data_IF_616999454688
#
_entry.id   IF_616999454688
#
_cell.length_a   1.000
_cell.length_b   1.000
_cell.length_c   1.000
_cell.angle_alpha   90.00
_cell.angle_beta   90.00
_cell.angle_gamma   90.00
#
_symmetry.space_group_name_H-M   'P 1'
#
loop_
_entity.id
_entity.type
_entity.pdbx_description
1 polymer ?
#
# COMPACT_ATOMS: atom_id res chain seq x y z
N UNK A 1 -8.76 -41.46 -84.45
CA UNK A 1 -9.56 -39.92 -84.12
C UNK A 1 -9.82 -40.13 -82.93
N UNK A 2 -9.30 -39.75 -81.68
CA UNK A 2 -9.90 -39.70 -80.33
C UNK A 2 -9.43 -37.65 -79.97
N UNK A 3 -11.05 -37.18 -79.79
CA UNK A 3 -10.69 -35.49 -79.61
C UNK A 3 -10.79 -35.98 -77.84
N UNK A 4 -9.57 -35.06 -77.47
CA UNK A 4 -9.40 -34.57 -75.40
C UNK A 4 -10.20 -33.44 -76.03
N UNK A 5 -11.36 -33.29 -74.70
CA UNK A 5 -11.77 -32.27 -74.52
C UNK A 5 -11.52 -31.94 -73.33
N UNK A 6 -10.38 -30.45 -72.84
CA UNK A 6 -10.40 -29.59 -72.52
C UNK A 6 -11.25 -29.04 -71.30
N UNK A 7 -11.32 -28.87 -69.81
CA UNK A 7 -12.18 -28.35 -69.09
C UNK A 7 -11.49 -27.23 -68.61
N UNK A 8 -11.89 -26.50 -68.00
CA UNK A 8 -11.60 -25.24 -67.68
C UNK A 8 -11.67 -25.20 -66.41
N UNK A 9 -10.42 -24.84 -65.79
CA UNK A 9 -9.60 -25.02 -63.94
C UNK A 9 -10.34 -23.98 -64.01
N UNK A 10 -11.53 -23.96 -63.32
CA UNK A 10 -11.68 -22.50 -62.36
C UNK A 10 -11.14 -21.89 -60.90
N UNK A 11 -9.80 -21.11 -60.76
CA UNK A 11 -9.23 -21.09 -59.87
C UNK A 11 -10.48 -20.38 -59.13
N UNK A 12 -10.72 -20.69 -57.96
CA UNK A 12 -11.34 -19.70 -56.82
C UNK A 12 -10.74 -19.58 -55.74
N UNK A 13 -10.54 -17.65 -56.03
CA UNK A 13 -9.70 -16.88 -55.18
C UNK A 13 -10.47 -16.61 -53.73
N UNK A 14 -9.93 -17.20 -52.92
CA UNK A 14 -10.42 -17.03 -51.32
C UNK A 14 -9.49 -16.25 -50.74
N UNK A 15 -10.47 -14.93 -50.91
CA UNK A 15 -10.32 -13.50 -49.87
C UNK A 15 -10.27 -14.11 -48.42
N UNK A 16 -8.90 -14.45 -47.73
CA UNK A 16 -9.23 -14.37 -46.44
C UNK A 16 -9.39 -12.97 -45.93
N UNK A 17 -10.68 -12.73 -45.82
CA UNK A 17 -10.69 -10.76 -44.31
C UNK A 17 -10.25 -11.05 -43.72
N UNK A 18 -8.75 -10.45 -43.30
CA UNK A 18 -8.22 -10.13 -41.50
C UNK A 18 -9.69 -9.52 -41.53
N UNK A 19 -10.57 -9.84 -40.66
CA UNK A 19 -10.83 -8.62 -39.48
C UNK A 19 -9.46 -8.02 -38.64
N UNK A 20 -9.74 -6.68 -38.36
CA UNK A 20 -8.77 -5.72 -37.79
C UNK A 20 -9.09 -5.88 -36.01
N UNK A 21 -8.38 -6.81 -35.55
CA UNK A 21 -8.23 -7.30 -33.99
C UNK A 21 -8.08 -5.66 -33.22
N UNK A 22 -9.29 -4.78 -33.61
CA UNK A 22 -8.63 -3.68 -32.40
C UNK A 22 -8.40 -4.07 -31.06
N UNK A 23 -7.37 -4.45 -30.70
CA UNK A 23 -6.97 -4.52 -29.43
C UNK A 23 -6.94 -3.08 -28.63
N UNK A 24 -8.16 -2.39 -28.14
CA UNK A 24 -8.59 -1.37 -27.62
C UNK A 24 -7.72 -1.65 -26.32
N UNK A 25 -6.39 -1.03 -26.38
CA UNK A 25 -6.07 -1.09 -24.70
C UNK A 25 -6.54 0.45 -23.82
N UNK A 26 -7.98 -0.02 -23.53
CA UNK A 26 -8.63 0.38 -22.37
C UNK A 26 -8.11 0.98 -21.73
N UNK A 27 -7.57 2.00 -21.56
CA UNK A 27 -6.41 2.67 -20.06
C UNK A 27 -8.20 2.93 -19.34
N UNK A 28 -8.04 1.77 -18.37
CA UNK A 28 -9.08 1.88 -17.20
C UNK A 28 -8.92 3.04 -16.49
N UNK A 29 -9.45 3.90 -16.64
CA UNK A 29 -9.19 5.23 -15.69
C UNK A 29 -9.65 4.94 -14.17
N UNK A 30 -8.86 5.57 -13.49
CA UNK A 30 -9.95 5.09 -11.87
C UNK A 30 -10.78 5.54 -11.65
N UNK A 31 -11.85 4.88 -11.60
CA UNK A 31 -13.35 5.09 -10.73
C UNK A 31 -12.95 5.88 -9.82
N UNK A 32 -14.45 6.88 -9.67
CA UNK A 32 -14.52 7.91 -8.78
C UNK A 32 -14.73 7.08 -7.48
N UNK A 33 -15.39 5.75 -7.24
CA UNK A 33 -15.58 4.44 -6.14
C UNK A 33 -14.53 4.18 -5.76
N UNK A 34 -13.57 4.21 -6.64
CA UNK A 34 -12.11 3.27 -6.29
C UNK A 34 -11.36 4.46 -5.27
N UNK A 35 -11.37 5.58 -5.89
CA UNK A 35 -10.78 7.09 -4.89
C UNK A 35 -11.30 7.42 -3.78
N UNK A 36 -12.98 6.96 -3.57
CA UNK A 36 -13.33 7.08 -2.67
C UNK A 36 -13.50 5.75 -1.54
N UNK A 37 -13.18 4.88 -1.71
CA UNK A 37 -12.77 3.90 -1.29
C UNK A 37 -11.42 3.90 -0.83
N UNK A 38 -10.25 4.53 -1.59
CA UNK A 38 -8.73 4.07 -1.55
C UNK A 38 -8.85 5.85 -0.17
N UNK A 39 -9.51 7.39 -0.02
CA UNK A 39 -9.30 8.06 0.38
C UNK A 39 -9.81 7.55 2.06
N UNK A 40 -11.21 6.90 1.97
CA UNK A 40 -11.47 6.58 3.16
C UNK A 40 -10.38 5.28 4.19
N UNK A 41 -10.23 4.34 2.95
CA UNK A 41 -9.60 3.32 3.75
C UNK A 41 -8.10 3.57 4.07
N UNK A 42 -7.12 5.00 3.35
CA UNK A 42 -5.67 5.54 4.06
C UNK A 42 -6.09 6.45 5.13
N UNK A 43 -7.19 7.18 5.26
CA UNK A 43 -7.46 7.97 6.67
C UNK A 43 -7.75 7.04 7.72
N UNK A 44 -8.40 5.93 7.82
CA UNK A 44 -8.52 5.06 8.61
C UNK A 44 -7.35 4.32 8.58
N UNK A 45 -6.68 4.11 8.10
CA UNK A 45 -5.33 2.90 8.25
C UNK A 45 -4.27 4.27 8.96
N UNK A 46 -4.52 5.28 8.61
CA UNK A 46 -2.83 6.36 9.30
C UNK A 46 -3.69 6.51 10.84
N UNK A 47 -5.02 6.75 11.01
CA UNK A 47 -5.08 6.65 12.44
C UNK A 47 -4.84 5.83 13.21
N UNK A 48 -5.54 4.30 12.73
CA UNK A 48 -5.49 3.14 13.89
C UNK A 48 -3.96 3.19 13.83
N UNK A 49 -3.05 2.97 12.83
CA UNK A 49 -1.70 2.42 12.37
C UNK A 49 -0.92 3.00 13.57
N UNK A 50 -0.95 4.78 13.09
CA UNK A 50 0.04 5.20 14.71
C UNK A 50 -0.11 5.29 15.77
N UNK A 51 -1.95 5.38 16.26
CA UNK A 51 -2.33 5.25 17.59
C UNK A 51 -1.31 3.95 18.15
N UNK A 52 -1.22 2.50 17.15
CA UNK A 52 -1.00 1.30 17.76
C UNK A 52 0.18 1.47 17.86
N UNK A 53 1.25 2.65 17.08
CA UNK A 53 2.77 2.41 16.86
C UNK A 53 2.83 3.01 18.40
N UNK A 54 2.08 4.07 18.92
CA UNK A 54 2.23 5.20 20.08
C UNK A 54 1.98 4.15 21.09
N UNK A 55 1.34 2.99 21.43
CA UNK A 55 0.55 2.66 22.09
C UNK A 55 1.57 1.96 23.06
N UNK A 56 1.48 1.40 24.47
CA UNK A 56 1.88 0.65 25.57
C UNK A 56 2.46 -0.39 24.89
N UNK A 57 1.57 -1.11 24.02
CA UNK A 57 1.38 -2.37 23.82
C UNK A 57 1.55 -2.49 22.04
N UNK A 58 2.80 -1.82 21.47
CA UNK A 58 2.75 -1.47 20.54
C UNK A 58 3.05 -2.82 19.69
N UNK A 59 4.26 -3.48 20.81
CA UNK A 59 4.90 -4.86 19.74
C UNK A 59 4.01 -5.74 19.99
N UNK A 60 2.63 -5.82 20.40
CA UNK A 60 1.47 -6.75 20.11
C UNK A 60 0.53 -6.13 19.03
N UNK A 61 0.59 -5.18 18.98
CA UNK A 61 -0.53 -4.45 18.21
C UNK A 61 -0.27 -3.91 16.68
N UNK A 62 0.75 -3.18 16.61
CA UNK A 62 1.55 -2.83 15.06
C UNK A 62 2.18 -4.25 14.61
N UNK A 63 2.56 -5.26 14.59
CA UNK A 63 2.55 -6.29 14.00
C UNK A 63 1.50 -6.90 12.98
N UNK A 64 0.05 -6.95 13.83
CA UNK A 64 -1.41 -7.39 13.38
C UNK A 64 -1.53 -6.83 12.07
N UNK A 65 -0.86 -5.28 11.31
CA UNK A 65 -1.29 -4.85 10.37
C UNK A 65 -0.06 -5.41 9.39
N UNK A 66 1.02 -6.33 9.63
CA UNK A 66 1.72 -6.80 8.55
C UNK A 66 1.48 -8.64 8.45
N UNK A 67 2.03 -9.40 7.61
CA UNK A 67 2.10 -10.17 7.12
C UNK A 67 3.46 -11.11 6.97
N UNK A 68 3.46 -12.43 6.99
CA UNK A 68 4.74 -12.83 7.30
C UNK A 68 5.92 -12.14 5.39
N UNK A 69 5.16 -12.57 5.10
CA UNK A 69 5.50 -11.78 3.41
C UNK A 69 5.68 -10.32 2.95
N UNK A 70 5.56 -9.70 4.37
CA UNK A 70 5.49 -8.08 3.99
C UNK A 70 6.84 -7.78 3.86
N UNK A 71 7.26 -6.75 3.06
CA UNK A 71 8.32 -5.71 3.07
C UNK A 71 8.45 -4.88 3.53
N UNK A 72 9.47 -4.30 4.66
CA UNK A 72 9.81 -3.30 5.54
C UNK A 72 11.22 -3.31 5.51
N UNK A 73 11.32 -1.75 5.54
CA UNK A 73 12.60 -0.87 5.42
C UNK A 73 12.46 -0.09 6.32
N UNK A 74 13.09 0.03 7.57
CA UNK A 74 13.13 0.98 8.41
C UNK A 74 14.50 1.84 8.45
N UNK A 75 14.55 2.98 8.25
CA UNK A 75 15.84 4.12 8.10
C UNK A 75 16.48 3.25 7.16
N UNK A 76 16.38 2.39 6.11
CA UNK A 76 17.38 1.45 5.49
C UNK A 76 17.50 0.29 5.59
N UNK A 77 16.99 -0.12 6.81
CA UNK A 77 17.68 -1.20 7.68
C UNK A 77 16.02 -2.29 6.97
N UNK A 78 16.35 -3.42 6.38
CA UNK A 78 15.55 -4.08 6.14
C UNK A 78 14.96 -5.20 7.28
N UNK A 79 13.31 -5.17 7.51
CA UNK A 79 12.89 -5.50 8.79
C UNK A 79 12.05 -6.97 7.83
N UNK A 80 12.26 -8.10 8.48
CA UNK A 80 11.05 -9.29 7.59
C UNK A 80 9.86 -9.04 8.69
N UNK A 81 8.96 -9.21 7.61
CA UNK A 81 7.42 -9.73 7.92
C UNK A 81 7.02 -9.30 9.33
N UNK A 82 6.00 -9.60 9.78
CA UNK A 82 5.28 -9.45 11.37
C UNK A 82 6.54 -9.61 12.28
N UNK A 83 6.59 -10.54 12.11
CA UNK A 83 8.16 -10.72 13.16
C UNK A 83 8.67 -9.91 13.38
N UNK A 84 9.49 -9.71 12.48
CA UNK A 84 10.86 -8.64 12.16
C UNK A 84 10.54 -7.25 13.13
N UNK A 85 8.93 -7.01 12.32
CA UNK A 85 8.25 -6.00 12.90
C UNK A 85 7.99 -5.53 14.45
N UNK A 86 7.68 -7.11 14.77
CA UNK A 86 7.42 -6.80 16.52
C UNK A 86 8.72 -6.90 17.24
N UNK A 87 9.79 -7.88 16.64
CA UNK A 87 11.16 -7.34 17.17
C UNK A 87 11.93 -6.12 17.04
N UNK A 88 11.27 -4.87 16.25
CA UNK A 88 11.46 -4.04 15.57
C UNK A 88 10.88 -2.95 17.21
N UNK A 89 9.93 -3.41 17.32
CA UNK A 89 8.61 -2.68 18.18
C UNK A 89 9.34 -2.67 19.68
N UNK A 90 9.77 -4.23 19.82
CA UNK A 90 10.12 -4.03 21.34
C UNK A 90 11.68 -3.37 21.50
N UNK A 91 12.66 -3.51 20.90
CA UNK A 91 13.54 -2.79 20.78
C UNK A 91 13.38 -1.09 20.88
N UNK A 92 12.58 -0.74 20.33
CA UNK A 92 12.38 0.51 20.24
C UNK A 92 11.85 1.37 21.46
N UNK A 93 12.18 2.75 21.91
CA UNK A 93 11.90 3.19 22.66
C UNK A 93 10.32 3.83 22.82
N UNK A 94 9.75 4.20 23.78
CA UNK A 94 8.18 4.62 23.13
C UNK A 94 8.27 6.11 22.44
N UNK A 95 7.47 5.97 21.49
CA UNK A 95 7.23 7.45 20.77
C UNK A 95 6.22 8.22 21.02
N UNK A 96 6.42 9.23 19.96
CA UNK A 96 4.82 9.92 19.89
C UNK A 96 5.43 10.32 18.22
N UNK A 97 4.63 10.12 17.31
CA UNK A 97 4.08 11.01 16.26
C UNK A 97 2.94 11.67 15.93
N UNK A 98 2.94 12.56 15.05
CA UNK A 98 2.90 13.78 15.14
C UNK A 98 2.52 13.63 13.24
N UNK A 99 1.26 13.22 12.67
CA UNK A 99 0.85 13.29 11.48
C UNK A 99 0.99 14.21 10.90
N UNK A 100 1.44 15.25 9.82
CA UNK A 100 1.51 16.41 9.58
C UNK A 100 0.68 16.47 8.02
N UNK A 101 0.97 15.55 7.12
CA UNK A 101 0.35 15.25 6.06
C UNK A 101 0.34 13.91 5.59
N UNK A 102 -0.77 13.29 5.10
CA UNK A 102 -0.55 11.97 4.01
C UNK A 102 -1.79 12.53 2.57
N UNK A 103 -1.18 11.80 1.76
CA UNK A 103 -1.32 11.21 -0.20
C UNK A 103 -1.87 9.81 0.33
N UNK A 104 -2.77 9.51 -1.37
CA UNK A 104 -3.09 8.34 -0.90
C UNK A 104 -3.60 7.86 -2.61
N UNK A 105 -2.86 7.20 -2.74
CA UNK A 105 -3.04 6.69 -4.65
C UNK A 105 -4.09 5.27 -4.82
N UNK A 106 -5.10 5.22 -5.27
CA UNK A 106 -5.38 4.05 -5.35
C UNK A 106 -4.92 3.06 -6.49
N UNK A 107 -4.12 1.71 -6.23
CA UNK A 107 -3.18 1.22 -7.34
C UNK A 107 -4.40 0.39 -8.53
N UNK A 108 -4.22 0.84 -9.33
CA UNK A 108 -5.37 -0.28 -10.53
C UNK A 108 -5.42 -1.60 -10.93
N UNK A 109 -5.98 -2.66 -11.01
CA UNK A 109 -6.20 -3.88 -11.31
C UNK A 109 -6.54 -4.41 -10.32
N UNK A 110 -6.89 -3.66 -9.04
CA UNK A 110 -6.99 -4.73 -8.02
C UNK A 110 -8.76 -4.26 -7.68
N UNK A 111 -9.84 -5.34 -7.31
CA UNK A 111 -10.90 -4.71 -6.74
C UNK A 111 -11.20 -5.23 -5.37
N UNK A 112 -10.95 -5.12 -4.33
CA UNK A 112 -11.08 -3.34 -3.75
C UNK A 112 -9.24 -2.68 -4.30
N UNK A 113 -9.15 -1.90 -4.84
CA UNK A 113 -8.06 -1.29 -4.71
C UNK A 113 -7.09 -1.52 -3.85
N UNK A 114 -5.68 -1.80 -4.46
CA UNK A 114 -4.49 -1.54 -3.25
C UNK A 114 -4.06 -0.01 -3.64
N UNK A 115 -3.63 0.50 -1.93
CA UNK A 115 -3.33 1.52 -2.42
C UNK A 115 -2.05 2.03 -1.90
N UNK A 116 -1.01 3.14 -2.62
CA UNK A 116 -0.21 3.29 -2.57
C UNK A 116 -0.75 5.03 -1.14
N UNK A 117 0.48 5.03 0.17
CA UNK A 117 0.40 5.80 0.96
C UNK A 117 1.43 6.53 1.71
N UNK A 118 1.67 7.30 0.76
CA UNK A 118 2.81 8.60 1.51
C UNK A 118 2.24 9.16 2.77
N UNK A 119 3.16 9.37 4.02
CA UNK A 119 3.19 10.16 5.18
C UNK A 119 3.87 10.74 5.29
N UNK A 120 3.85 12.25 5.93
CA UNK A 120 5.02 13.05 6.41
C UNK A 120 4.64 13.53 7.33
N UNK A 121 5.52 13.47 8.48
CA UNK A 121 5.09 14.13 9.82
C UNK A 121 6.57 14.67 10.66
N UNK A 122 5.98 14.41 11.90
CA UNK A 122 7.39 14.24 13.30
C UNK A 122 6.91 13.30 14.41
N UNK A 123 8.05 12.97 14.92
CA UNK A 123 8.32 12.08 15.92
C UNK A 123 9.29 12.07 16.90
N UNK A 124 8.90 11.95 18.06
CA UNK A 124 9.71 11.87 19.26
C UNK A 124 9.86 10.77 20.22
N UNK A 125 10.93 10.13 19.87
CA UNK A 125 11.23 8.99 20.59
C UNK A 125 11.71 9.11 22.01
N UNK A 126 11.73 8.35 22.88
CA UNK A 126 12.15 8.42 24.58
C UNK A 126 10.92 8.79 25.53
N UNK A 127 11.20 9.11 27.10
CA UNK A 127 10.53 9.62 27.90
C UNK A 127 9.80 10.42 27.45
N UNK A 128 8.41 10.35 26.62
CA UNK A 128 7.40 11.36 26.49
C UNK A 128 7.01 11.51 27.53
N UNK A 129 7.63 12.27 28.56
CA UNK A 129 6.67 13.79 29.80
C UNK A 129 6.10 14.29 29.07
N UNK A 130 4.74 14.34 29.14
CA UNK A 130 3.92 14.88 28.57
C UNK A 130 4.26 16.99 28.98
N UNK A 131 4.87 17.33 28.37
CA UNK A 131 4.98 18.99 28.54
C UNK A 131 5.22 19.44 27.17
N UNK A 132 4.41 20.26 27.22
CA UNK A 132 3.93 21.63 26.37
C UNK A 132 5.16 22.67 26.45
N UNK A 133 6.05 22.29 26.62
CA UNK A 133 7.41 23.29 26.82
C UNK A 133 8.69 22.50 26.81
N UNK A 134 9.08 22.62 25.98
CA UNK A 134 10.50 21.76 26.43
C UNK A 134 11.96 22.58 27.42
N UNK A 135 11.78 21.65 28.36
CA UNK A 135 12.64 22.34 29.63
C UNK A 135 14.21 22.78 28.45
N UNK A 136 14.98 23.35 28.59
CA UNK A 136 16.17 23.82 28.15
C UNK A 136 17.27 22.49 28.79
N UNK A 137 17.62 22.31 27.69
CA UNK A 137 19.08 21.00 28.27
C UNK A 137 18.24 18.99 27.84
N UNK A 138 17.33 19.82 27.04
CA UNK A 138 17.59 18.10 26.56
C UNK A 138 18.07 17.43 25.65
N UNK A 139 18.56 16.09 25.79
CA UNK A 139 19.38 15.27 24.90
C UNK A 139 19.03 15.37 23.29
N UNK A 140 19.63 15.25 22.26
CA UNK A 140 19.23 14.99 21.10
C UNK A 140 18.44 14.16 20.79
N UNK A 141 18.23 13.04 21.40
CA UNK A 141 17.18 12.03 21.33
C UNK A 141 15.82 12.32 21.94
N UNK A 142 15.64 13.18 22.48
CA UNK A 142 14.13 13.61 22.76
C UNK A 142 13.92 15.09 21.92
N UNK A 143 14.62 15.28 21.01
CA UNK A 143 13.70 16.37 19.86
C UNK A 143 13.18 15.46 19.01
N UNK A 144 11.94 16.48 18.38
CA UNK A 144 11.38 16.05 16.80
C UNK A 144 12.22 15.55 15.93
N UNK A 145 12.34 14.68 15.63
CA UNK A 145 12.78 13.83 14.24
C UNK A 145 11.29 14.59 13.06
N UNK A 146 11.56 14.89 11.96
CA UNK A 146 11.22 15.06 10.97
C UNK A 146 11.23 13.27 10.03
N UNK A 147 10.13 12.41 9.69
CA UNK A 147 9.84 11.24 8.95
C UNK A 147 8.84 11.56 7.78
N UNK A 148 9.33 10.72 6.88
CA UNK A 148 8.50 10.22 5.50
C UNK A 148 8.49 8.81 5.83
N UNK A 149 7.03 8.27 5.37
CA UNK A 149 6.70 6.78 5.86
C UNK A 149 6.12 6.47 4.21
N UNK A 150 6.33 5.34 3.49
CA UNK A 150 5.76 4.95 2.34
C UNK A 150 5.01 3.61 2.61
N UNK A 151 3.54 3.32 2.08
CA UNK A 151 2.49 2.27 2.37
C UNK A 151 2.46 1.57 0.85
N UNK A 152 2.84 0.57 0.75
CA UNK A 152 1.87 -0.18 0.09
C UNK A 152 0.35 -1.21 0.77
N UNK A 153 -0.29 -0.85 0.55
CA UNK A 153 -1.47 -1.36 1.36
C UNK A 153 -2.32 -2.45 0.32
N UNK A 154 -2.25 -3.75 0.47
CA UNK A 154 -3.15 -4.68 0.33
C UNK A 154 -4.37 -4.93 0.92
N UNK A 155 -5.61 -4.95 0.10
CA UNK A 155 -6.94 -5.63 0.54
C UNK A 155 -6.73 -6.99 1.59
N UNK A 156 -7.24 -7.08 2.61
CA UNK A 156 -7.29 -8.19 3.67
C UNK A 156 -8.52 -8.78 3.13
N UNK A 157 -8.79 -9.34 2.07
CA UNK A 157 -9.45 -10.84 1.23
C UNK A 157 -10.11 -11.90 2.68
N UNK A 158 -9.08 -12.03 3.53
CA UNK A 158 -9.25 -13.17 4.80
C UNK A 158 -10.49 -12.73 5.25
N UNK A 159 -10.46 -11.57 5.44
CA UNK A 159 -11.69 -10.34 6.33
C UNK A 159 -12.78 -10.36 6.05
N UNK A 160 -12.82 -10.31 4.94
CA UNK A 160 -13.98 -9.34 3.67
C UNK A 160 -14.93 -10.90 3.92
N UNK A 161 -15.29 -12.01 4.32
CA UNK A 161 -15.97 -12.96 4.91
C UNK A 161 -17.12 -12.44 5.00
N UNK A 162 -17.47 -11.37 5.81
CA UNK A 162 -18.54 -10.86 6.67
C UNK A 162 -18.85 -9.86 5.13
N UNK A 163 -20.10 -10.15 4.55
CA UNK A 163 -20.28 -9.42 3.02
C UNK A 163 -21.37 -8.57 3.73
N UNK A 164 -21.86 -8.06 5.08
CA UNK A 164 -22.15 -7.04 5.70
C UNK A 164 -21.21 -6.05 6.07
N UNK A 165 -20.14 -6.07 6.14
CA UNK A 165 -19.08 -5.06 6.39
C UNK A 165 -18.84 -3.91 5.42
N UNK A 166 -19.32 -2.80 4.89
CA UNK A 166 -19.26 -1.93 3.96
C UNK A 166 -17.92 -1.28 4.14
N UNK A 167 -16.85 -1.85 4.92
CA UNK A 167 -15.34 -1.13 4.79
C UNK A 167 -13.94 -2.26 4.48
N UNK A 168 -13.96 -2.03 4.00
CA UNK A 168 -12.69 -2.84 3.09
C UNK A 168 -11.30 -2.82 4.77
N UNK A 169 -11.05 -3.77 4.47
CA UNK A 169 -9.74 -3.51 5.59
C UNK A 169 -8.35 -3.96 4.64
N UNK A 170 -7.24 -3.22 5.57
CA UNK A 170 -6.09 -3.20 4.32
C UNK A 170 -4.82 -3.95 5.36
N UNK A 171 -3.89 -4.73 5.31
CA UNK A 171 -2.74 -4.77 5.69
C UNK A 171 -1.48 -4.58 4.98
N UNK A 172 -0.42 -4.17 5.29
CA UNK A 172 0.44 -3.33 5.19
C UNK A 172 1.41 -4.60 3.84
N UNK A 173 1.22 -4.67 2.73
CA UNK A 173 1.83 -5.09 2.02
C UNK A 173 3.88 -4.99 1.82
N UNK A 174 3.99 -3.66 1.54
CA UNK A 174 4.97 -2.99 1.73
C UNK A 174 5.27 -1.88 2.84
N UNK A 175 6.66 -1.18 3.47
CA UNK A 175 6.63 -0.23 4.23
C UNK A 175 8.10 0.23 3.62
N UNK A 176 7.93 1.76 4.06
CA UNK A 176 9.42 1.97 3.87
C UNK A 176 9.44 3.30 4.77
N UNK A 177 10.35 3.45 5.88
CA UNK A 177 9.82 4.52 6.71
C UNK A 177 11.54 4.90 6.97
N UNK A 178 11.62 6.35 6.80
CA UNK A 178 12.93 7.28 6.60
C UNK A 178 12.63 8.34 7.86
N UNK A 179 14.10 8.97 8.41
CA UNK A 179 14.25 10.14 9.15
C UNK A 179 14.54 10.78 7.82
N UNK A 180 14.09 12.22 7.86
CA UNK A 180 14.52 13.15 7.02
C UNK A 180 15.35 14.36 7.39
N UNK A 181 16.56 14.85 7.11
CA UNK A 181 17.49 15.54 7.40
C UNK A 181 18.81 15.37 8.18
#
# INVERSE_FOLDING_TARGET
MHKFRETPITLASSQHHLAPSSVGTVMAGLATSDIDIATRGADQFIYVYYAAYDSKDRAQSVPKFYRQTSSVVWNGNPVQGDTGVRELMEKMPPSRHEVQSFDCHPIPNTSPPSLLVTVSGTVVHGKVTAVLHPPHGKSVDDQPRIFSQTFILAPDTDSTADAAKTQVKYYVLSDDMRFVG
#
